data_IF_908099733859
#
_entry.id   IF_908099733859
#
_cell.length_a   1.000
_cell.length_b   1.000
_cell.length_c   1.000
_cell.angle_alpha   90.00
_cell.angle_beta   90.00
_cell.angle_gamma   90.00
#
_symmetry.space_group_name_H-M   'P 1'
#
loop_
_entity.id
_entity.type
_entity.pdbx_description
1 polymer ?
#
# COMPACT_ATOMS: atom_id res chain seq x y z
N UNK A 1 -4.56 -10.60 -5.01
CA UNK A 1 -5.13 -9.14 -5.55
C UNK A 1 -4.31 -9.11 -6.40
N UNK A 2 -2.51 -8.91 -5.65
CA UNK A 2 -1.89 -7.81 -6.75
C UNK A 2 -1.38 -8.70 -8.22
N UNK A 3 -1.71 -9.96 -8.16
CA UNK A 3 -1.66 -10.19 -9.98
C UNK A 3 -3.01 -9.59 -10.42
N UNK A 4 -3.98 -9.81 -9.86
CA UNK A 4 -5.32 -9.25 -10.34
C UNK A 4 -5.06 -7.64 -11.01
N UNK A 5 -4.33 -7.28 -9.96
CA UNK A 5 -4.04 -5.51 -10.61
C UNK A 5 -3.09 -5.72 -11.70
N UNK A 6 -2.11 -6.52 -11.68
CA UNK A 6 -1.42 -6.55 -13.12
C UNK A 6 -2.06 -6.91 -14.02
N UNK A 7 -3.15 -8.06 -13.90
CA UNK A 7 -4.02 -8.27 -14.79
C UNK A 7 -5.07 -7.52 -15.54
N UNK A 8 -5.48 -6.56 -14.65
CA UNK A 8 -6.25 -5.56 -15.03
C UNK A 8 -5.79 -4.21 -15.86
N UNK A 9 -4.12 -4.07 -15.34
CA UNK A 9 -3.61 -3.63 -16.21
C UNK A 9 -3.40 -3.61 -17.64
N UNK A 10 -2.84 -4.95 -18.18
CA UNK A 10 -2.53 -5.39 -18.89
C UNK A 10 -3.82 -5.67 -19.79
N UNK A 11 -4.63 -6.33 -19.02
CA UNK A 11 -5.76 -6.08 -20.22
C UNK A 11 -6.44 -4.75 -20.39
N UNK A 12 -6.45 -3.52 -19.71
CA UNK A 12 -7.03 -2.30 -20.17
C UNK A 12 -5.81 -1.68 -21.04
N UNK A 13 -5.00 -1.71 -20.63
CA UNK A 13 -3.82 -1.05 -21.03
C UNK A 13 -2.82 -1.59 -22.64
N UNK A 14 -2.96 -2.62 -22.67
CA UNK A 14 -2.12 -3.44 -23.29
C UNK A 14 -0.37 -3.45 -22.96
N UNK A 15 0.52 -3.39 -23.86
CA UNK A 15 1.66 -2.75 -23.45
C UNK A 15 1.62 -1.82 -22.93
N UNK A 16 1.28 -0.66 -23.33
CA UNK A 16 1.03 0.56 -22.72
C UNK A 16 0.52 0.57 -21.18
N UNK A 17 0.64 -0.57 -20.59
CA UNK A 17 0.22 -1.11 -18.63
C UNK A 17 1.66 -0.94 -17.96
N UNK A 18 2.73 -0.90 -19.27
CA UNK A 18 4.21 -0.90 -18.97
C UNK A 18 4.15 0.87 -18.11
N UNK A 19 3.90 1.67 -18.71
CA UNK A 19 4.10 3.19 -18.36
C UNK A 19 3.76 2.67 -16.76
N UNK A 20 2.36 2.77 -16.50
CA UNK A 20 1.78 2.38 -15.37
C UNK A 20 2.08 1.46 -14.34
N UNK A 21 2.94 0.35 -14.61
CA UNK A 21 3.91 -0.56 -13.88
C UNK A 21 5.12 0.32 -13.43
N UNK A 22 5.80 1.05 -14.47
CA UNK A 22 7.31 1.43 -13.92
C UNK A 22 6.34 2.55 -13.08
N UNK A 23 5.65 3.48 -13.33
CA UNK A 23 4.83 4.73 -11.79
C UNK A 23 4.90 3.91 -10.81
N UNK A 24 3.99 2.58 -10.63
CA UNK A 24 3.87 1.89 -9.55
C UNK A 24 4.87 1.83 -8.88
N UNK A 25 6.14 1.29 -9.33
CA UNK A 25 7.33 0.80 -9.34
C UNK A 25 8.14 2.04 -8.73
N UNK A 26 8.26 2.86 -9.15
CA UNK A 26 8.48 4.63 -9.01
C UNK A 26 8.28 4.77 -7.53
N UNK A 27 6.66 4.54 -6.91
CA UNK A 27 5.94 4.82 -6.27
C UNK A 27 6.60 3.93 -4.89
N UNK A 28 6.62 2.55 -5.57
CA UNK A 28 7.33 2.00 -4.19
C UNK A 28 8.57 2.46 -4.05
N UNK A 29 9.69 2.45 -5.09
CA UNK A 29 10.68 3.33 -4.49
C UNK A 29 11.07 4.54 -3.81
N UNK A 30 10.35 5.45 -4.33
CA UNK A 30 10.38 6.44 -3.72
C UNK A 30 9.81 6.72 -2.46
N UNK A 31 8.30 5.76 -2.37
CA UNK A 31 8.22 5.43 -0.66
C UNK A 31 9.26 4.96 0.05
N UNK A 32 9.71 3.84 -0.30
CA UNK A 32 10.80 2.83 0.79
C UNK A 32 11.76 3.76 0.83
N UNK A 33 12.52 4.85 -0.46
CA UNK A 33 13.66 5.62 -0.07
C UNK A 33 13.63 6.40 0.75
N UNK A 34 12.10 7.42 0.88
CA UNK A 34 11.93 8.69 1.45
C UNK A 34 11.87 8.25 2.82
N UNK A 35 11.06 7.25 3.44
CA UNK A 35 10.53 6.62 4.63
C UNK A 35 11.56 6.05 5.58
N UNK A 36 12.44 5.05 4.38
CA UNK A 36 14.05 4.93 5.51
C UNK A 36 15.14 5.94 5.39
N UNK A 37 15.80 6.47 4.82
CA UNK A 37 16.75 7.06 4.20
C UNK A 37 16.14 8.80 4.85
N UNK A 38 15.31 9.22 4.47
CA UNK A 38 14.82 10.31 5.21
C UNK A 38 14.18 10.35 6.38
N UNK A 39 13.22 9.81 6.69
CA UNK A 39 12.07 9.69 8.20
C UNK A 39 12.96 8.76 8.78
N UNK A 40 13.36 7.47 8.65
CA UNK A 40 14.22 6.45 10.23
C UNK A 40 15.51 7.05 10.28
N UNK A 41 16.25 7.50 9.34
CA UNK A 41 17.06 8.20 9.66
C UNK A 41 17.21 9.29 10.36
N UNK A 42 16.02 10.25 9.82
CA UNK A 42 16.54 11.70 10.63
C UNK A 42 15.15 12.09 11.68
N UNK A 43 14.78 10.98 11.66
CA UNK A 43 14.08 11.01 13.45
C UNK A 43 14.74 9.81 14.37
N UNK A 44 14.92 9.00 14.21
CA UNK A 44 15.62 7.53 15.10
C UNK A 44 14.77 7.33 16.07
N UNK A 45 13.79 7.62 16.05
CA UNK A 45 12.40 6.71 16.78
C UNK A 45 12.56 5.48 17.24
N UNK A 46 12.54 5.06 17.94
CA UNK A 46 12.95 3.72 18.31
C UNK A 46 11.71 3.13 18.27
N UNK A 47 11.38 1.58 17.71
CA UNK A 47 9.64 0.86 17.58
C UNK A 47 9.34 0.68 19.13
N UNK A 48 8.58 0.18 19.30
CA UNK A 48 7.80 0.01 20.68
C UNK A 48 8.70 -1.46 20.93
N UNK A 49 8.90 -2.31 20.27
CA UNK A 49 9.87 -3.52 19.95
C UNK A 49 10.98 -3.36 20.53
N UNK A 50 11.44 -2.46 20.76
CA UNK A 50 12.66 -1.46 21.37
C UNK A 50 12.72 -0.62 22.10
N UNK A 51 12.12 -0.26 22.67
CA UNK A 51 11.75 0.05 24.08
C UNK A 51 11.95 -0.29 25.13
N UNK A 52 12.41 -0.38 25.97
CA UNK A 52 13.01 -0.88 27.15
C UNK A 52 11.60 -1.03 28.02
N UNK A 53 10.88 0.32 28.47
CA UNK A 53 9.83 0.35 29.28
C UNK A 53 8.87 -0.04 28.89
N UNK A 54 8.65 -0.53 27.44
CA UNK A 54 7.27 -1.29 27.13
C UNK A 54 7.72 -2.85 26.56
N UNK A 55 8.93 -3.55 27.30
CA UNK A 55 9.26 -4.63 27.63
C UNK A 55 8.71 -5.63 28.27
N UNK A 56 7.74 -6.58 27.85
CA UNK A 56 6.77 -7.14 28.30
C UNK A 56 5.28 -6.75 28.48
N UNK A 57 5.16 -5.34 27.57
CA UNK A 57 3.66 -5.30 27.84
C UNK A 57 3.45 -5.13 26.32
N UNK A 58 4.10 -5.00 25.27
CA UNK A 58 3.99 -5.75 24.01
C UNK A 58 4.48 -6.93 23.43
N UNK A 59 3.06 -7.88 22.73
CA UNK A 59 3.32 -9.29 22.69
C UNK A 59 3.84 -9.34 20.91
N UNK A 60 4.93 -9.60 20.71
CA UNK A 60 5.52 -9.64 19.80
C UNK A 60 5.52 -11.18 19.10
N UNK A 61 4.62 -10.84 18.02
CA UNK A 61 4.40 -11.94 16.88
C UNK A 61 5.71 -12.61 16.43
N UNK A 62 6.06 -14.29 17.45
CA UNK A 62 7.02 -14.90 16.77
C UNK A 62 8.52 -14.39 17.29
N UNK A 63 8.49 -13.45 18.30
CA UNK A 63 9.67 -12.70 18.69
C UNK A 63 10.13 -11.53 17.71
N UNK A 64 9.54 -11.66 16.34
CA UNK A 64 10.10 -10.11 15.62
C UNK A 64 10.04 -9.33 15.62
N UNK A 65 10.81 -8.22 16.38
CA UNK A 65 11.06 -7.06 16.81
C UNK A 65 11.44 -5.78 15.50
N UNK A 66 11.50 -6.40 13.99
CA UNK A 66 11.69 -5.66 12.71
C UNK A 66 12.98 -4.64 13.33
N UNK A 67 13.29 -3.69 12.43
CA UNK A 67 14.15 -3.10 12.80
C UNK A 67 14.04 -1.35 13.52
N UNK A 68 15.19 -1.02 14.33
CA UNK A 68 15.45 -0.18 15.20
C UNK A 68 14.59 0.94 14.78
N UNK A 69 14.52 1.69 14.00
CA UNK A 69 13.86 2.77 14.02
C UNK A 69 11.83 2.65 13.11
N UNK A 70 11.04 3.81 13.83
CA UNK A 70 9.96 2.75 13.75
C UNK A 70 8.68 4.44 13.13
N UNK A 71 9.76 5.85 13.11
CA UNK A 71 9.18 6.70 12.29
C UNK A 71 9.59 7.08 11.15
N UNK A 72 9.11 6.96 9.80
CA UNK A 72 7.56 6.42 9.64
C UNK A 72 7.32 5.16 9.31
N UNK A 73 6.21 4.60 8.93
CA UNK A 73 5.74 3.47 8.46
C UNK A 73 6.06 3.13 7.21
N UNK A 74 6.99 2.16 6.77
CA UNK A 74 7.23 2.21 5.29
C UNK A 74 6.06 1.31 4.23
N UNK A 75 5.42 0.40 5.48
CA UNK A 75 4.18 -0.52 5.40
C UNK A 75 3.05 0.36 5.12
N UNK A 76 2.61 1.53 5.68
CA UNK A 76 1.82 2.26 5.35
C UNK A 76 1.98 3.47 4.47
N UNK A 77 3.05 3.98 4.14
CA UNK A 77 3.55 3.98 2.97
C UNK A 77 3.11 3.57 1.47
N UNK A 78 3.68 2.78 1.52
CA UNK A 78 3.80 2.17 0.75
C UNK A 78 2.24 1.28 0.18
N UNK A 79 1.40 1.11 0.97
CA UNK A 79 0.08 0.75 1.43
C UNK A 79 -1.13 1.93 0.95
N UNK A 80 -0.51 3.00 1.50
CA UNK A 80 -1.55 4.35 0.90
C UNK A 80 -1.36 5.17 -0.27
N UNK A 81 0.34 5.09 -1.01
CA UNK A 81 0.91 5.39 -2.13
C UNK A 81 -0.20 4.57 -3.07
N UNK A 82 -0.33 3.05 -3.17
CA UNK A 82 -0.67 2.26 -3.76
C UNK A 82 -2.24 2.40 -3.93
N UNK A 83 -2.96 2.44 -2.65
CA UNK A 83 -4.21 2.98 -2.64
C UNK A 83 -4.85 4.60 -3.20
N UNK A 84 -4.18 5.65 -2.70
CA UNK A 84 -3.99 6.91 -3.71
C UNK A 84 -3.87 6.77 -5.41
N UNK A 85 -2.43 6.06 -5.48
CA UNK A 85 -2.18 5.94 -7.02
C UNK A 85 -3.70 5.22 -8.17
N UNK A 86 -3.80 4.10 -7.21
CA UNK A 86 -4.63 3.30 -7.62
C UNK A 86 -6.31 4.01 -8.29
N UNK A 87 -6.72 4.75 -6.76
CA UNK A 87 -8.05 5.56 -7.11
C UNK A 87 -7.80 6.71 -7.63
N UNK A 88 -7.16 6.99 -8.15
CA UNK A 88 -6.77 8.08 -9.16
C UNK A 88 -6.92 7.51 -10.68
N UNK A 89 -5.87 6.22 -10.68
CA UNK A 89 -6.15 5.44 -11.96
C UNK A 89 -7.74 4.90 -12.51
N UNK A 90 -8.45 4.06 -11.31
CA UNK A 90 -9.32 3.44 -12.00
C UNK A 90 -10.48 4.33 -11.51
N UNK A 91 -10.95 5.03 -10.34
CA UNK A 91 -12.15 6.22 -10.05
C UNK A 91 -13.20 5.29 -9.98
N UNK A 92 -13.50 4.16 -9.36
CA UNK A 92 -14.72 3.41 -9.33
C UNK A 92 -14.88 3.33 -7.56
N UNK A 93 -16.10 3.93 -6.94
CA UNK A 93 -16.76 4.15 -5.68
C UNK A 93 -16.20 2.19 -5.04
N UNK A 94 -16.46 1.49 -5.91
CA UNK A 94 -16.69 0.19 -5.03
C UNK A 94 -14.94 0.27 -4.82
N UNK A 95 -14.16 -0.31 -5.20
CA UNK A 95 -12.95 -0.45 -5.49
C UNK A 95 -12.08 1.00 -4.53
N UNK A 96 -12.37 1.93 -4.80
CA UNK A 96 -12.06 3.17 -3.65
C UNK A 96 -12.29 3.04 -1.98
N UNK A 97 -13.40 2.57 -1.79
CA UNK A 97 -13.31 2.08 -0.44
C UNK A 97 -12.90 0.62 -0.39
N UNK A 98 -13.07 -0.40 -0.95
CA UNK A 98 -11.91 -1.75 -0.83
C UNK A 98 -10.84 -1.30 -1.01
N UNK A 99 -9.91 -0.26 -1.57
CA UNK A 99 -8.64 -0.23 -1.53
C UNK A 99 -8.38 0.62 -0.23
N UNK A 100 -8.79 1.69 -0.03
CA UNK A 100 -8.62 2.28 1.48
C UNK A 100 -8.95 1.32 2.29
N UNK A 101 -9.98 0.54 2.46
CA UNK A 101 -10.24 -0.25 3.94
C UNK A 101 -8.95 -1.47 3.60
N UNK A 102 -8.17 -2.07 2.76
CA UNK A 102 -7.38 -2.73 2.54
C UNK A 102 -6.04 -2.12 3.04
N UNK A 103 -5.81 -0.79 2.29
CA UNK A 103 -4.53 0.20 2.76
C UNK A 103 -4.70 0.43 4.78
N UNK A 104 -5.79 0.35 4.76
CA UNK A 104 -6.00 0.63 6.28
C UNK A 104 -5.54 -0.55 7.29
N UNK A 105 -5.79 -1.84 6.49
CA UNK A 105 -5.62 -3.03 7.82
C UNK A 105 -4.68 -3.43 7.46
N UNK A 106 -3.92 -3.24 6.33
CA UNK A 106 -2.61 -3.59 6.26
C UNK A 106 -2.01 -2.65 7.20
N UNK A 107 -1.63 -1.53 7.48
CA UNK A 107 -1.47 -0.43 8.15
C UNK A 107 -1.66 -1.05 9.86
N UNK A 108 -2.91 -1.52 9.85
CA UNK A 108 -3.42 -1.73 11.35
C UNK A 108 -2.71 -3.15 11.97
N UNK A 109 -2.00 -3.69 10.97
CA UNK A 109 -1.65 -4.58 11.23
C UNK A 109 -0.05 -4.64 11.67
N UNK A 110 0.95 -3.27 11.68
CA UNK A 110 1.77 -3.05 11.91
C UNK A 110 1.77 -2.56 14.10
N UNK A 111 0.57 -2.58 13.92
CA UNK A 111 0.59 -2.09 15.44
C UNK A 111 0.04 -2.74 16.51
N UNK A 112 -1.07 -3.94 15.66
CA UNK A 112 -1.07 -5.57 16.36
C UNK A 112 -0.45 -6.16 16.35
N UNK A 113 0.99 -6.19 15.31
CA UNK A 113 2.02 -7.21 15.59
C UNK A 113 2.95 -6.31 16.87
N UNK A 114 2.59 -5.22 17.47
CA UNK A 114 3.71 -4.01 18.46
C UNK A 114 4.93 -3.50 17.54
N UNK A 115 4.57 -3.45 16.18
CA UNK A 115 5.87 -2.93 15.73
C UNK A 115 6.24 -1.57 15.40
N UNK A 116 5.07 -0.96 14.72
CA UNK A 116 5.00 0.33 15.05
C UNK A 116 3.68 1.35 16.18
N UNK A 117 4.25 2.69 16.31
CA UNK A 117 3.11 3.59 17.14
C UNK A 117 2.22 4.06 16.12
N UNK A 118 0.92 4.05 16.91
CA UNK A 118 0.16 5.17 15.57
C UNK A 118 0.54 5.81 14.99
N UNK A 119 1.54 6.68 15.79
CA UNK A 119 1.90 8.21 15.31
C UNK A 119 2.63 7.96 13.86
N UNK A 120 3.62 6.72 13.84
CA UNK A 120 4.54 6.04 12.79
C UNK A 120 3.57 5.48 11.67
N UNK A 121 2.47 4.89 11.44
CA UNK A 121 1.22 4.91 11.09
C UNK A 121 0.54 5.95 10.20
N UNK A 122 0.36 7.19 10.71
CA UNK A 122 -0.33 8.47 10.79
C UNK A 122 1.01 8.96 9.58
N UNK A 123 1.52 9.08 10.29
CA UNK A 123 2.98 9.43 8.98
C UNK A 123 3.54 8.66 7.87
N UNK A 124 3.06 7.48 8.09
CA UNK A 124 3.04 6.90 6.91
C UNK A 124 1.98 7.10 5.56
N UNK A 125 1.13 7.21 6.40
CA UNK A 125 -0.55 7.74 5.93
C UNK A 125 -0.19 8.61 4.74
N UNK A 126 0.24 9.97 5.53
CA UNK A 126 0.11 11.32 4.90
C UNK A 126 1.12 11.07 3.87
N UNK A 127 2.60 10.81 4.32
CA UNK A 127 3.54 10.38 3.62
C UNK A 127 3.30 9.51 1.94
N UNK A 128 2.95 8.86 1.82
CA UNK A 128 2.25 7.76 0.92
C UNK A 128 1.18 8.19 0.03
N UNK A 129 0.06 8.66 0.58
CA UNK A 129 -0.76 9.19 -0.02
C UNK A 129 -0.11 10.88 -1.18
N UNK A 130 0.75 11.88 -0.39
CA UNK A 130 1.49 12.47 -0.90
C UNK A 130 1.89 11.67 -2.26
N UNK A 131 3.20 10.93 -1.82
CA UNK A 131 4.14 9.91 -2.87
C UNK A 131 3.24 9.66 -4.00
N UNK A 132 2.02 9.00 -3.58
CA UNK A 132 0.57 8.35 -4.74
C UNK A 132 -0.12 9.55 -5.40
N UNK A 133 -0.11 10.37 -4.62
CA UNK A 133 -0.43 11.47 -5.37
C UNK A 133 0.29 12.18 -6.60
N UNK A 134 1.57 12.21 -6.14
CA UNK A 134 2.65 12.85 -6.80
C UNK A 134 2.71 12.53 -7.90
N UNK A 135 3.02 10.98 -8.15
CA UNK A 135 3.20 10.02 -8.72
C UNK A 135 2.52 9.90 -10.19
N UNK A 136 0.89 9.62 -9.84
CA UNK A 136 0.25 9.87 -10.30
C UNK A 136 0.06 10.98 -11.71
N UNK A 137 0.50 11.98 -10.54
CA UNK A 137 0.45 13.51 -11.28
C UNK A 137 1.54 13.03 -12.37
N UNK A 138 2.65 12.32 -12.48
CA UNK A 138 3.84 12.88 -13.39
C UNK A 138 3.37 11.58 -14.39
N UNK A 139 2.76 10.48 -13.70
CA UNK A 139 1.95 9.69 -14.85
C UNK A 139 1.27 10.12 -15.39
N UNK A 140 0.27 11.11 -15.01
CA UNK A 140 -0.41 12.27 -16.39
C UNK A 140 0.14 12.69 -17.24
N UNK A 141 1.51 13.58 -16.83
CA UNK A 141 2.05 14.11 -17.60
C UNK A 141 3.07 13.31 -18.75
N UNK A 142 3.80 12.60 -17.91
CA UNK A 142 4.54 11.29 -19.03
C UNK A 142 3.51 10.68 -20.21
N UNK A 143 2.39 10.24 -20.23
CA UNK A 143 1.42 9.25 -20.45
C UNK A 143 0.81 10.87 -21.78
N UNK A 144 0.05 11.74 -21.39
CA UNK A 144 0.02 12.47 -22.51
C UNK A 144 0.88 12.93 -23.53
N UNK A 145 2.45 12.58 -22.95
CA UNK A 145 3.51 13.06 -24.31
C UNK A 145 3.27 11.72 -25.13
N UNK A 146 3.22 10.56 -24.86
CA UNK A 146 3.60 9.25 -25.54
C UNK A 146 2.06 8.73 -25.45
N UNK A 147 1.02 9.05 -25.34
CA UNK A 147 0.11 7.72 -25.40
C UNK A 147 -1.58 8.63 -26.40
N UNK A 148 -1.14 9.91 -26.64
CA UNK A 148 -1.60 11.20 -27.39
C UNK A 148 -1.99 10.45 -28.78
N UNK A 149 -3.03 9.78 -28.84
CA UNK A 149 -4.05 10.27 -29.95
C UNK A 149 -5.53 9.81 -29.92
N UNK A 150 -5.78 8.76 -29.00
CA UNK A 150 -7.24 8.49 -28.98
C UNK A 150 -7.77 8.73 -27.19
N UNK A 151 -7.20 8.56 -26.38
CA UNK A 151 -7.89 8.45 -25.10
C UNK A 151 -7.61 9.69 -23.95
N UNK A 152 -8.43 10.64 -24.62
CA UNK A 152 -8.90 12.04 -23.95
C UNK A 152 -10.43 12.01 -23.77
N UNK A 153 -10.60 10.69 -23.74
CA UNK A 153 -12.50 10.43 -23.46
C UNK A 153 -12.50 9.11 -22.95
N UNK A 154 -11.33 8.07 -22.65
CA UNK A 154 -11.73 6.52 -21.97
C UNK A 154 -10.40 6.17 -21.21
N UNK A 155 -10.51 7.02 -20.22
CA UNK A 155 -9.62 6.48 -19.10
C UNK A 155 -10.68 5.64 -17.78
N UNK A 156 -12.23 5.24 -18.68
CA UNK A 156 -12.86 4.56 -18.12
C UNK A 156 -12.14 3.18 -17.97
N UNK A 157 -11.48 2.87 -17.09
CA UNK A 157 -11.45 1.44 -16.56
C UNK A 157 -13.20 0.77 -16.24
N UNK A 158 -13.33 -0.53 -17.11
CA UNK A 158 -14.84 -0.70 -16.86
C UNK A 158 -14.88 -1.55 -15.75
N UNK A 159 -16.32 -1.35 -15.02
CA UNK A 159 -16.33 -1.38 -13.43
C UNK A 159 -15.77 -3.54 -13.21
N UNK A 160 -16.71 -3.48 -14.37
CA UNK A 160 -16.40 -5.36 -15.04
C UNK A 160 -14.58 -5.91 -14.70
N UNK A 161 -13.67 -4.85 -14.92
CA UNK A 161 -12.72 -5.17 -14.96
C UNK A 161 -11.65 -5.18 -13.93
N UNK A 162 -12.49 -4.59 -13.18
CA UNK A 162 -11.91 -4.14 -11.66
C UNK A 162 -12.52 -5.04 -10.07
N UNK A 163 -13.77 -5.56 -10.31
CA UNK A 163 -14.38 -6.35 -9.58
C UNK A 163 -13.52 -7.91 -9.24
N UNK A 164 -12.76 -8.44 -10.08
CA UNK A 164 -11.96 -9.47 -9.83
C UNK A 164 -10.60 -8.99 -8.36
N UNK A 165 -10.39 -7.81 -8.90
CA UNK A 165 -9.60 -6.96 -7.57
C UNK A 165 -9.88 -7.13 -6.35
N UNK A 166 -11.53 -6.60 -6.49
CA UNK A 166 -11.82 -6.66 -4.86
C UNK A 166 -12.21 -8.05 -4.67
N UNK A 167 -13.09 -8.83 -5.53
CA UNK A 167 -13.04 -10.21 -5.20
C UNK A 167 -11.86 -11.36 -4.54
N UNK A 168 -10.84 -10.91 -5.46
CA UNK A 168 -9.34 -11.97 -4.44
C UNK A 168 -8.66 -10.91 -3.74
N UNK A 169 -9.03 -9.71 -3.66
CA UNK A 169 -8.87 -9.04 -2.44
C UNK A 169 -9.30 -9.42 -0.83
N UNK A 170 -10.80 -9.74 -0.93
CA UNK A 170 -11.71 -10.08 0.57
C UNK A 170 -11.35 -11.44 0.16
N UNK A 171 -11.17 -12.57 -0.74
CA UNK A 171 -11.16 -13.88 -0.63
C UNK A 171 -9.79 -13.72 0.20
N UNK A 172 -9.00 -12.96 -0.03
CA UNK A 172 -7.12 -13.22 0.89
C UNK A 172 -7.47 -12.66 2.01
N UNK A 173 -8.20 -11.85 2.45
CA UNK A 173 -8.25 -11.39 3.60
C UNK A 173 -9.25 -12.84 4.83
N UNK A 174 -10.13 -13.03 3.65
CA UNK A 174 -10.88 -13.81 4.72
C UNK A 174 -9.52 -15.46 5.02
N UNK A 175 -9.34 -15.68 3.61
CA UNK A 175 -8.17 -16.76 3.92
C UNK A 175 -6.86 -16.41 5.16
N UNK A 176 -6.87 -15.14 5.43
CA UNK A 176 -5.73 -14.84 6.27
C UNK A 176 -6.36 -14.62 7.48
N UNK A 177 -7.81 -14.21 8.30
CA UNK A 177 -8.17 -14.22 9.09
C UNK A 177 -8.55 -15.70 9.56
N UNK A 178 -9.25 -16.78 8.48
CA UNK A 178 -9.23 -18.16 9.07
C UNK A 178 -7.86 -18.78 9.26
N UNK A 179 -7.01 -18.64 8.51
CA UNK A 179 -5.66 -19.04 9.05
C UNK A 179 -5.09 -18.65 10.49
N UNK A 180 -5.54 -17.38 10.71
CA UNK A 180 -5.14 -17.10 12.21
C UNK A 180 -5.82 -17.39 13.02
N UNK A 181 -7.00 -17.75 13.02
CA UNK A 181 -7.91 -18.53 13.95
C UNK A 181 -7.92 -20.38 14.35
N UNK A 182 -7.22 -20.50 13.54
CA UNK A 182 -6.92 -22.12 13.26
C UNK A 182 -5.58 -22.43 13.42
N UNK A 183 -4.58 -21.29 14.03
CA UNK A 183 -2.96 -21.14 14.39
C UNK A 183 -3.34 -20.85 16.02
N UNK A 184 -4.74 -19.64 15.98
CA UNK A 184 -4.88 -19.87 17.48
C UNK A 184 -5.25 -20.88 18.58
N UNK A 185 -5.98 -21.72 17.72
CA UNK A 185 -6.44 -23.07 18.17
C UNK A 185 -5.67 -24.23 18.38
N UNK A 186 -4.68 -24.28 18.00
CA UNK A 186 -3.50 -25.43 17.65
C UNK A 186 -2.31 -24.56 18.44
N UNK A 187 -2.34 -23.60 19.41
CA UNK A 187 -1.31 -23.07 20.07
C UNK A 187 -1.86 -23.71 21.86
#
# INVERSE_FOLDING_TARGET
MYFMILYVIFRQQGLKGIVTLLALLLMLVLSDQISTNIFKEGFERFRPSHEPALSGLVDLINGKKGGKYGFVSSHATNSFGLAIFSLLLFRKRWYSIFIIFWALLNSYSRIYMGLHYPGDILGGMILGSLIGWFVFWLYKKISRRFVITYAARDYSFQLSSVSPVIFTGILTIIIVFISSVLLLELM
#
